data_IF_737971046880
#
_entry.id   IF_737971046880
#
_cell.length_a   1.000
_cell.length_b   1.000
_cell.length_c   1.000
_cell.angle_alpha   90.00
_cell.angle_beta   90.00
_cell.angle_gamma   90.00
#
_symmetry.space_group_name_H-M   'P 1'
#
loop_
_entity.id
_entity.type
_entity.pdbx_description
1 polymer ?
#
# COMPACT_ATOMS: atom_id res chain seq x y z
N UNK A 1 -5.80 23.29 -6.21
CA UNK A 1 -5.04 22.44 -6.73
C UNK A 1 -5.28 21.46 -6.27
N UNK A 2 -6.13 20.12 -6.65
CA UNK A 2 -6.27 19.15 -5.85
C UNK A 2 -5.60 18.06 -5.59
N UNK A 3 -5.79 17.56 -4.72
CA UNK A 3 -4.31 16.01 -4.12
C UNK A 3 -5.23 15.11 -4.98
N UNK A 4 -4.42 14.47 -5.59
CA UNK A 4 -4.59 12.87 -5.90
C UNK A 4 -5.50 12.28 -4.65
N UNK A 5 -6.57 11.70 -4.85
CA UNK A 5 -6.71 10.46 -3.88
C UNK A 5 -7.26 9.12 -4.28
N UNK A 6 -6.75 8.47 -3.50
CA UNK A 6 -6.46 7.07 -3.87
C UNK A 6 -8.18 6.49 -2.72
N UNK A 7 -8.99 5.54 -3.89
CA UNK A 7 -9.74 4.57 -3.34
C UNK A 7 -9.44 3.11 -3.52
N UNK A 8 -9.11 2.56 -2.16
CA UNK A 8 -8.84 1.36 -2.24
C UNK A 8 -10.33 0.92 -2.08
N UNK A 9 -9.56 -0.73 -3.02
CA UNK A 9 -10.92 -1.67 -3.25
C UNK A 9 -10.61 -2.46 -2.03
N UNK A 10 -11.22 -2.32 -0.57
CA UNK A 10 -11.14 -3.12 -0.12
C UNK A 10 -11.23 -4.48 0.06
N UNK A 11 -12.02 -5.21 -1.44
CA UNK A 11 -12.19 -6.63 -1.58
C UNK A 11 -11.42 -7.04 -2.31
N UNK A 12 -10.20 -6.37 -2.48
CA UNK A 12 -9.08 -7.16 -3.08
C UNK A 12 -7.71 -7.19 -1.89
N UNK A 13 -7.72 -6.73 -0.88
CA UNK A 13 -6.90 -6.86 -0.05
C UNK A 13 -6.23 -8.17 0.44
N UNK A 14 -5.17 -8.85 0.25
CA UNK A 14 -4.77 -10.08 -0.17
C UNK A 14 -3.27 -9.92 0.68
N UNK A 15 -3.11 -10.86 1.98
CA UNK A 15 -1.81 -10.72 2.51
C UNK A 15 -1.11 -12.13 1.71
N UNK A 16 0.05 -11.50 1.20
CA UNK A 16 0.47 -12.77 0.08
C UNK A 16 2.07 -12.85 1.39
N UNK A 17 1.59 -13.96 2.15
CA UNK A 17 2.95 -14.03 3.27
C UNK A 17 4.41 -14.64 2.64
N UNK A 18 4.41 -15.19 1.59
CA UNK A 18 5.48 -15.74 0.87
C UNK A 18 5.71 -14.57 0.26
N UNK A 19 5.72 -13.63 0.11
CA UNK A 19 6.44 -12.48 -0.70
C UNK A 19 6.46 -11.18 0.48
N UNK A 20 5.46 -11.60 1.68
CA UNK A 20 5.74 -10.57 2.51
C UNK A 20 5.23 -9.57 2.36
N UNK A 21 4.11 -9.18 1.63
CA UNK A 21 3.07 -8.26 1.13
C UNK A 21 2.36 -8.44 1.23
N UNK A 22 1.15 -7.04 1.29
CA UNK A 22 -0.18 -7.14 1.30
C UNK A 22 -0.02 -6.28 0.07
N UNK A 23 -0.80 -7.01 -0.87
CA UNK A 23 -1.27 -6.29 -2.03
C UNK A 23 -2.80 -6.05 -2.22
N UNK A 24 -3.17 -5.09 -3.00
CA UNK A 24 -4.35 -4.61 -2.92
C UNK A 24 -4.33 -3.91 -4.64
N UNK A 25 -5.64 -3.44 -4.96
CA UNK A 25 -6.34 -2.65 -6.28
C UNK A 25 -6.54 -1.49 -5.72
N UNK A 26 -6.39 -0.41 -6.26
CA UNK A 26 -6.97 1.02 -5.86
C UNK A 26 -6.69 1.71 -6.72
N UNK A 27 -7.89 2.70 -6.93
CA UNK A 27 -8.30 3.68 -8.32
C UNK A 27 -7.86 4.75 -7.85
N UNK A 28 -7.12 5.68 -8.57
CA UNK A 28 -6.81 6.92 -8.95
C UNK A 28 -6.35 7.62 -9.66
N UNK A 29 -7.37 8.98 -9.99
CA UNK A 29 -7.38 10.07 -10.72
C UNK A 29 -8.68 8.59 -11.98
N UNK A 30 -9.31 8.00 -11.54
CA UNK A 30 -10.41 7.18 -12.49
C UNK A 30 -9.26 5.78 -13.30
N UNK A 31 -7.86 5.99 -12.34
CA UNK A 31 -7.16 4.69 -13.48
C UNK A 31 -6.89 3.54 -11.94
N UNK A 32 -6.81 2.30 -12.55
CA UNK A 32 -6.61 1.48 -11.41
C UNK A 32 -5.68 0.86 -11.26
N UNK A 33 -4.73 1.03 -10.59
CA UNK A 33 -3.48 0.47 -10.33
C UNK A 33 -3.62 -1.11 -9.59
N UNK A 34 -2.07 -1.66 -9.00
CA UNK A 34 -2.11 -2.73 -8.64
C UNK A 34 -0.62 -2.37 -7.71
N UNK A 35 -1.04 -2.23 -6.04
CA UNK A 35 -0.15 -1.80 -5.62
C UNK A 35 0.23 -3.33 -4.45
N UNK A 36 1.50 -3.70 -4.16
CA UNK A 36 2.16 -4.42 -2.92
C UNK A 36 2.68 -3.54 -1.73
N UNK A 37 2.28 -3.53 -0.61
CA UNK A 37 2.85 -3.09 0.86
C UNK A 37 3.48 -3.94 1.35
N UNK A 38 4.96 -3.74 1.42
CA UNK A 38 5.83 -4.38 2.41
C UNK A 38 5.50 -4.64 3.54
N UNK A 39 5.78 -5.72 4.11
CA UNK A 39 5.90 -6.18 5.60
C UNK A 39 6.51 -4.80 6.34
N UNK A 40 8.03 -4.10 5.93
CA UNK A 40 8.46 -3.86 6.55
C UNK A 40 7.93 -2.50 6.47
N UNK A 41 6.50 -1.96 5.78
CA UNK A 41 6.07 -0.49 5.85
C UNK A 41 5.09 -0.69 6.99
N UNK A 42 4.78 -1.97 6.82
CA UNK A 42 3.34 -2.23 8.19
C UNK A 42 3.94 -2.09 9.79
N UNK A 43 5.08 -3.24 9.71
CA UNK A 43 6.24 -2.34 10.65
C UNK A 43 6.82 -1.07 11.05
N UNK A 44 7.34 -0.18 10.33
CA UNK A 44 7.70 1.23 10.66
C UNK A 44 6.14 1.41 10.83
N UNK A 45 5.36 1.41 10.45
CA UNK A 45 4.24 2.35 11.32
C UNK A 45 3.75 1.81 12.32
N UNK A 46 3.63 0.53 12.59
CA UNK A 46 2.57 -0.53 13.69
C UNK A 46 4.06 -0.36 14.92
N UNK A 47 5.27 -0.58 14.74
CA UNK A 47 6.30 -0.80 15.25
C UNK A 47 6.50 -2.67 15.64
N UNK A 48 6.04 -3.21 14.99
CA UNK A 48 5.70 -4.60 15.40
C UNK A 48 5.48 -5.15 13.84
N UNK A 49 6.08 -6.09 13.36
CA UNK A 49 6.30 -7.01 12.22
C UNK A 49 4.63 -7.95 12.15
N UNK A 50 4.37 -7.68 10.95
CA UNK A 50 3.03 -8.91 11.01
C UNK A 50 3.60 -9.81 11.50
N UNK A 51 2.21 -10.67 12.00
CA UNK A 51 2.06 -11.86 12.31
C UNK A 51 0.54 -12.48 12.07
N UNK A 52 0.21 -12.98 11.17
CA UNK A 52 -1.05 -13.13 10.69
C UNK A 52 -2.17 -12.17 10.84
N UNK A 53 -1.72 -11.10 11.03
CA UNK A 53 -2.68 -9.71 11.29
C UNK A 53 -1.77 -8.75 9.94
N UNK A 54 -1.57 -9.15 9.11
CA UNK A 54 -0.63 -7.95 7.98
C UNK A 54 -1.98 -6.96 7.66
N UNK A 55 -3.07 -7.72 7.27
CA UNK A 55 -4.41 -7.54 6.35
C UNK A 55 -4.88 -6.09 7.71
N UNK A 56 -5.09 -6.72 8.75
CA UNK A 56 -5.84 -5.75 10.06
C UNK A 56 -4.79 -4.44 10.37
N UNK A 57 -3.60 -4.58 10.34
CA UNK A 57 -2.57 -3.45 10.18
C UNK A 57 -2.76 -2.93 9.16
N UNK A 58 -2.86 -2.63 8.07
CA UNK A 58 -3.24 -2.27 6.95
C UNK A 58 -4.06 -1.38 7.35
N UNK A 59 -5.37 -2.31 7.63
CA UNK A 59 -7.07 -1.21 7.32
C UNK A 59 -6.68 -0.18 8.77
N UNK A 60 -5.52 -0.54 9.66
CA UNK A 60 -5.43 0.75 11.05
C UNK A 60 -4.68 1.56 10.21
N UNK A 61 -3.76 1.76 9.54
CA UNK A 61 -2.60 2.63 8.72
C UNK A 61 -3.12 2.80 7.49
N UNK A 62 -4.26 3.19 6.96
CA UNK A 62 -4.85 3.10 5.66
C UNK A 62 -4.41 4.40 5.45
N UNK A 63 -4.34 5.60 6.04
CA UNK A 63 -4.20 6.83 5.69
C UNK A 63 -2.61 6.72 5.30
N UNK A 64 -2.06 7.23 5.95
CA UNK A 64 0.11 6.70 5.76
C UNK A 64 -0.14 6.12 4.57
N UNK A 65 -0.13 4.86 4.64
CA UNK A 65 0.03 3.99 3.50
C UNK A 65 -0.82 4.51 2.30
N UNK A 66 -1.45 4.87 2.18
CA UNK A 66 -2.77 5.58 1.17
C UNK A 66 -1.21 6.63 0.37
N UNK A 67 -0.87 7.78 1.21
CA UNK A 67 0.24 8.96 1.50
C UNK A 67 1.45 7.95 0.61
N UNK A 68 1.89 6.86 0.91
CA UNK A 68 3.55 6.10 0.59
C UNK A 68 3.25 5.90 -0.99
N UNK A 69 1.55 4.83 -1.22
CA UNK A 69 1.54 4.63 -1.96
C UNK A 69 1.14 5.41 -3.39
N UNK A 70 0.86 6.53 -3.06
CA UNK A 70 0.66 7.68 -3.99
C UNK A 70 2.10 8.02 -4.59
N UNK A 71 3.17 7.85 -3.21
CA UNK A 71 4.36 8.66 -3.58
C UNK A 71 5.09 7.84 -4.49
N UNK A 72 5.04 6.41 -4.62
CA UNK A 72 5.13 4.94 -4.92
C UNK A 72 5.00 4.91 -6.42
N UNK A 73 3.81 5.49 -6.68
CA UNK A 73 3.24 5.47 -7.91
C UNK A 73 3.91 6.47 -8.76
N UNK A 74 4.07 7.49 -8.17
CA UNK A 74 4.24 8.78 -8.70
C UNK A 74 5.68 8.66 -9.86
N UNK A 75 6.64 7.93 -8.81
CA UNK A 75 8.01 7.12 -9.02
C UNK A 75 7.52 6.03 -10.33
N UNK A 76 6.87 5.10 -10.03
CA UNK A 76 7.23 3.99 -10.57
C UNK A 76 5.35 3.79 -11.52
N UNK A 77 5.40 4.44 -12.07
CA UNK A 77 3.37 4.72 -12.55
C UNK A 77 3.38 3.98 -14.05
N UNK A 78 4.65 3.37 -14.81
CA UNK A 78 4.45 2.49 -15.73
C UNK A 78 5.08 0.92 -15.30
N UNK A 79 4.93 0.57 -13.88
CA UNK A 79 5.36 -0.49 -13.50
C UNK A 79 3.73 -1.28 -13.54
N UNK A 80 3.49 -2.47 -13.73
CA UNK A 80 2.38 -3.48 -13.23
C UNK A 80 2.36 -3.50 -12.20
N UNK A 81 2.80 -3.75 -11.47
CA UNK A 81 2.82 -4.18 -9.79
C UNK A 81 3.54 -2.86 -8.78
N UNK A 82 2.68 -2.05 -8.29
CA UNK A 82 3.73 -0.54 -7.34
C UNK A 82 4.14 -1.21 -6.23
N UNK A 83 5.27 -1.12 -5.94
CA UNK A 83 5.77 -1.84 -4.34
C UNK A 83 5.74 -0.28 -4.00
N UNK A 84 5.49 -0.65 -2.30
CA UNK A 84 5.60 0.29 -1.59
C UNK A 84 6.09 0.26 -0.53
N UNK A 85 7.51 0.76 -0.16
CA UNK A 85 8.48 0.82 0.41
C UNK A 85 8.63 1.65 1.88
N UNK A 86 9.32 0.93 2.74
CA UNK A 86 9.89 2.09 3.66
C UNK A 86 9.72 3.35 3.28
N UNK A 87 10.86 3.44 1.90
CA UNK A 87 11.29 4.65 1.65
C UNK A 87 10.49 5.36 1.36
N UNK A 88 8.96 5.10 1.07
CA UNK A 88 7.91 5.80 0.28
C UNK A 88 6.89 6.65 1.74
N UNK A 89 7.50 6.06 3.07
CA UNK A 89 6.92 6.72 3.97
C UNK A 89 8.24 8.06 4.05
N UNK A 90 7.37 9.29 4.77
CA UNK A 90 8.13 10.37 4.90
C UNK A 90 7.98 10.91 5.93
#
# INVERSE_FOLDING_TARGET
MAASQMEIDHATILDNIEAEQVEFTAEVDAEEYEFAVQYDVLEALSGDAPDGDAVDTFRRFVDPISDAALTALSRDVDQPLILVSENDLD
#
